data_IF_725892658711
#
_entry.id   IF_725892658711
#
_cell.length_a   1.000
_cell.length_b   1.000
_cell.length_c   1.000
_cell.angle_alpha   90.00
_cell.angle_beta   90.00
_cell.angle_gamma   90.00
#
_symmetry.space_group_name_H-M   'P 1'
#
loop_
_entity.id
_entity.type
_entity.pdbx_description
1 polymer ?
#
# COMPACT_ATOMS: atom_id res chain seq x y z
N UNK A 1 4.68 14.47 14.41
CA UNK A 1 5.16 12.70 14.57
C UNK A 1 4.18 12.20 13.07
N UNK A 2 5.74 11.77 12.45
CA UNK A 2 5.60 11.07 11.03
C UNK A 2 5.13 9.82 11.87
N UNK A 3 3.76 9.00 11.75
CA UNK A 3 3.85 7.19 11.61
C UNK A 3 4.48 6.82 10.76
N UNK A 4 5.72 5.94 11.33
CA UNK A 4 6.19 5.34 10.31
C UNK A 4 5.69 4.11 8.88
N UNK A 5 5.82 4.16 7.68
CA UNK A 5 5.01 3.63 6.57
C UNK A 5 4.67 1.70 7.34
N UNK A 6 6.12 1.44 7.72
CA UNK A 6 5.76 0.03 8.68
C UNK A 6 6.35 0.33 9.88
N UNK A 7 5.74 -0.18 10.90
CA UNK A 7 5.94 -0.43 12.66
C UNK A 7 7.48 -1.65 12.46
N UNK A 8 8.08 -1.35 13.69
CA UNK A 8 9.13 -2.42 14.23
C UNK A 8 9.04 -3.97 13.46
N UNK A 9 7.95 -4.35 13.91
CA UNK A 9 7.53 -5.86 14.17
C UNK A 9 7.12 -6.28 12.48
N UNK A 10 6.65 -5.30 11.75
CA UNK A 10 6.07 -5.38 10.44
C UNK A 10 7.21 -5.70 9.75
N UNK A 11 8.31 -4.45 9.75
CA UNK A 11 9.26 -4.68 9.04
C UNK A 11 10.43 -5.83 9.35
N UNK A 12 10.40 -6.11 10.72
CA UNK A 12 11.27 -7.38 10.83
C UNK A 12 10.68 -8.65 10.48
N UNK A 13 9.10 -8.55 10.30
CA UNK A 13 8.89 -9.76 9.76
C UNK A 13 8.89 -9.94 8.40
N UNK A 14 8.68 -8.59 7.98
CA UNK A 14 8.91 -9.00 5.88
C UNK A 14 10.41 -9.00 5.54
N UNK A 15 11.52 -8.21 6.36
CA UNK A 15 12.71 -8.71 6.09
C UNK A 15 12.66 -10.65 6.90
N UNK A 16 12.27 -11.03 7.36
CA UNK A 16 12.46 -12.79 7.58
C UNK A 16 11.60 -13.38 6.76
N UNK A 17 10.80 -13.20 5.99
CA UNK A 17 9.78 -14.04 4.99
C UNK A 17 10.86 -13.64 3.42
N UNK A 18 11.26 -12.41 3.04
CA UNK A 18 12.01 -12.22 2.41
C UNK A 18 13.21 -13.15 1.96
N UNK A 19 13.86 -13.25 3.53
CA UNK A 19 14.92 -13.83 4.02
C UNK A 19 14.66 -15.52 3.72
N UNK A 20 13.42 -16.01 3.45
CA UNK A 20 13.10 -17.24 2.94
C UNK A 20 12.47 -17.73 4.81
N UNK A 21 11.81 -17.53 5.72
CA UNK A 21 11.68 -18.06 6.83
C UNK A 21 10.40 -18.70 6.43
N UNK A 22 10.16 -20.04 7.50
CA UNK A 22 8.37 -20.43 7.34
C UNK A 22 7.52 -19.54 7.84
N UNK A 23 6.03 -19.30 6.88
CA UNK A 23 5.04 -18.48 7.45
C UNK A 23 4.99 -18.77 9.11
N UNK A 24 4.59 -20.63 9.79
CA UNK A 24 5.09 -20.38 10.81
C UNK A 24 5.74 -19.84 12.21
N UNK A 25 6.99 -19.38 11.58
CA UNK A 25 7.72 -18.96 12.79
C UNK A 25 7.96 -17.47 12.61
N UNK A 26 6.99 -16.64 11.93
CA UNK A 26 6.54 -15.25 11.67
C UNK A 26 5.21 -15.03 12.61
N UNK A 27 5.01 -16.07 13.07
CA UNK A 27 3.44 -15.86 13.71
C UNK A 27 4.14 -14.81 14.92
N UNK A 28 5.16 -15.00 15.39
CA UNK A 28 5.72 -14.51 16.69
C UNK A 28 5.93 -12.85 16.61
N UNK A 29 5.55 -12.38 15.40
CA UNK A 29 5.30 -10.70 15.08
C UNK A 29 4.12 -10.28 14.95
N UNK A 30 3.47 -11.26 15.04
CA UNK A 30 1.53 -10.50 14.84
C UNK A 30 1.30 -10.49 16.32
N UNK A 31 0.28 -9.85 16.06
CA UNK A 31 -1.03 -9.74 17.62
C UNK A 31 -1.59 -10.83 16.99
N UNK A 32 -2.44 -11.44 18.95
CA UNK A 32 -2.98 -12.61 18.99
C UNK A 32 -4.05 -12.82 17.78
N UNK A 33 -4.87 -12.17 17.40
CA UNK A 33 -5.74 -12.17 16.00
C UNK A 33 -5.36 -12.23 14.33
N UNK A 34 -3.81 -11.96 14.36
CA UNK A 34 -3.30 -11.57 13.21
C UNK A 34 -2.76 -12.94 12.86
N UNK A 35 -2.93 -13.41 11.39
CA UNK A 35 -2.23 -13.97 10.81
C UNK A 35 -1.29 -13.23 9.66
N UNK A 36 0.29 -14.08 9.90
CA UNK A 36 1.10 -13.44 9.04
C UNK A 36 1.24 -12.71 7.42
N UNK A 37 0.47 -14.19 6.93
CA UNK A 37 0.04 -13.89 5.87
C UNK A 37 -0.59 -12.56 4.98
N UNK A 38 -1.88 -12.23 5.98
CA UNK A 38 -2.31 -11.25 6.13
C UNK A 38 -1.66 -9.72 6.44
N UNK A 39 -0.69 -9.93 7.51
CA UNK A 39 0.21 -8.75 7.54
C UNK A 39 1.32 -8.97 7.08
N UNK A 40 2.02 -9.17 6.05
CA UNK A 40 3.02 -9.40 5.07
C UNK A 40 2.13 -8.78 3.83
N UNK A 41 0.59 -9.01 3.32
CA UNK A 41 -0.18 -8.72 2.53
C UNK A 41 0.06 -7.43 2.36
N UNK A 42 -0.42 -6.83 3.93
CA UNK A 42 -1.05 -5.28 4.14
C UNK A 42 0.83 -4.46 3.78
N UNK A 43 1.73 -5.06 4.57
CA UNK A 43 2.88 -4.58 4.66
C UNK A 43 3.21 -4.00 3.21
N UNK A 44 3.08 -5.32 2.40
CA UNK A 44 3.52 -5.40 0.56
C UNK A 44 2.75 -4.02 -0.08
N UNK A 45 1.47 -4.25 0.47
CA UNK A 45 0.58 -3.22 -0.19
C UNK A 45 0.96 -1.90 -0.20
N UNK A 46 1.14 -1.61 1.02
CA UNK A 46 2.00 -0.05 1.68
C UNK A 46 2.80 0.40 1.16
N UNK A 47 3.93 -0.46 0.89
CA UNK A 47 5.17 -0.42 0.23
C UNK A 47 4.78 0.09 -1.03
N UNK A 48 4.38 -0.83 -1.84
CA UNK A 48 4.24 -1.05 -3.74
C UNK A 48 3.44 0.68 -3.67
N UNK A 49 2.55 0.71 -2.61
CA UNK A 49 1.50 2.37 -3.25
C UNK A 49 2.43 3.30 -2.34
N UNK A 50 3.63 3.17 -1.55
CA UNK A 50 4.21 4.13 -1.61
C UNK A 50 5.21 4.67 -2.70
N UNK A 51 5.50 3.42 -3.16
CA UNK A 51 6.78 3.59 -4.57
C UNK A 51 6.18 4.00 -5.61
N UNK A 52 4.36 3.65 -5.99
CA UNK A 52 3.68 4.59 -7.03
C UNK A 52 3.44 5.78 -6.67
N UNK A 53 3.55 6.39 -5.33
CA UNK A 53 3.19 7.95 -5.18
C UNK A 53 4.26 8.22 -5.21
N UNK A 54 5.41 7.37 -4.92
CA UNK A 54 7.19 8.30 -5.54
C UNK A 54 7.26 8.07 -6.94
N UNK A 55 6.34 7.39 -7.71
CA UNK A 55 6.77 7.15 -9.23
C UNK A 55 7.99 6.74 -9.30
N UNK A 56 8.51 5.35 -8.64
CA UNK A 56 9.46 4.89 -9.09
C UNK A 56 8.81 3.28 -9.25
N UNK A 57 9.24 3.33 -11.06
CA UNK A 57 9.13 1.97 -11.25
C UNK A 57 10.38 0.62 -11.21
N UNK A 58 9.28 -0.42 -10.71
CA UNK A 58 10.55 -1.12 -10.32
C UNK A 58 10.44 -2.53 -10.95
N UNK A 59 8.97 -2.41 -11.64
CA UNK A 59 8.45 -3.60 -12.27
C UNK A 59 7.52 -4.25 -10.94
N UNK A 60 6.88 -5.64 -11.95
CA UNK A 60 5.98 -6.44 -11.19
C UNK A 60 6.94 -7.20 -10.25
N UNK A 61 6.60 -7.87 -9.18
CA UNK A 61 7.11 -8.57 -8.28
C UNK A 61 8.69 -8.31 -7.71
N UNK A 62 8.89 -7.15 -7.58
CA UNK A 62 9.92 -6.53 -6.77
C UNK A 62 10.26 -6.84 -5.12
N UNK A 63 8.66 -7.21 -4.70
CA UNK A 63 8.55 -7.90 -3.11
C UNK A 63 8.38 -8.93 -3.28
N UNK A 64 8.06 -9.77 -3.80
CA UNK A 64 8.39 -11.68 -3.93
C UNK A 64 8.91 -12.02 -3.45
N UNK A 65 9.18 -13.34 -2.68
CA UNK A 65 10.08 -14.20 -1.95
C UNK A 65 10.85 -15.37 -3.27
N UNK A 66 10.07 -14.66 -4.27
CA UNK A 66 10.57 -15.60 -5.59
C UNK A 66 11.88 -15.05 -6.39
N UNK A 67 12.00 -13.96 -6.45
CA UNK A 67 13.02 -13.13 -6.67
C UNK A 67 14.46 -13.67 -6.96
N UNK A 68 14.97 -14.22 -7.87
CA UNK A 68 16.28 -14.73 -8.19
C UNK A 68 17.51 -14.46 -6.84
N UNK A 69 17.99 -15.38 -6.33
CA UNK A 69 19.22 -15.26 -5.04
C UNK A 69 20.06 -13.82 -5.12
N UNK A 70 20.34 -13.32 -6.62
CA UNK A 70 20.83 -11.75 -6.27
C UNK A 70 20.22 -10.40 -5.71
N UNK A 71 18.31 -10.86 -5.90
CA UNK A 71 17.11 -9.61 -5.89
C UNK A 71 17.24 -9.45 -4.31
N UNK A 72 17.53 -10.13 -3.39
CA UNK A 72 17.57 -9.86 -1.66
C UNK A 72 17.90 -8.64 -1.42
N UNK A 73 19.11 -8.35 -1.61
CA UNK A 73 19.80 -6.97 -1.08
C UNK A 73 18.94 -6.24 -1.96
N UNK A 74 19.07 -5.75 -3.11
CA UNK A 74 18.09 -4.71 -3.81
C UNK A 74 17.05 -4.88 -3.40
N UNK A 75 15.71 -5.55 -3.38
CA UNK A 75 14.73 -5.47 -2.57
C UNK A 75 14.84 -4.90 -1.04
N UNK A 76 15.45 -5.52 -0.40
CA UNK A 76 15.82 -4.65 0.91
C UNK A 76 16.20 -3.38 0.91
N UNK A 77 17.56 -2.85 -0.27
CA UNK A 77 17.63 -1.18 -0.30
C UNK A 77 16.53 -0.77 -0.65
N UNK A 78 15.82 -1.06 -1.65
CA UNK A 78 14.35 -0.80 -2.03
C UNK A 78 13.18 -0.21 -0.83
N UNK A 79 13.63 -1.21 -0.03
CA UNK A 79 12.42 -0.88 1.17
C UNK A 79 12.83 0.18 2.14
N UNK A 80 14.26 -0.20 2.35
CA UNK A 80 15.31 1.20 3.25
C UNK A 80 14.81 2.91 2.66
N UNK A 81 15.26 2.50 1.00
CA UNK A 81 14.79 3.89 0.50
C UNK A 81 13.64 4.46 0.53
N UNK A 82 12.03 3.38 0.35
CA UNK A 82 10.45 3.87 0.74
C UNK A 82 10.55 4.22 2.07
N UNK A 83 11.22 3.98 3.42
CA UNK A 83 10.97 3.76 5.26
C UNK A 83 11.91 5.35 4.63
N UNK A 84 12.87 5.39 4.42
CA UNK A 84 13.42 6.95 4.21
C UNK A 84 12.83 8.11 3.41
N UNK A 85 11.89 7.88 2.56
CA UNK A 85 11.46 8.62 1.83
C UNK A 85 10.28 9.48 2.66
N UNK A 86 10.51 11.22 2.31
CA UNK A 86 9.18 11.73 2.98
C UNK A 86 8.31 11.36 2.12
N UNK A 87 6.97 11.53 2.94
CA UNK A 87 5.81 11.51 2.47
C UNK A 87 5.48 12.54 1.09
N UNK A 88 4.57 12.48 0.43
CA UNK A 88 4.75 13.49 -0.92
C UNK A 88 3.05 13.65 -1.11
N UNK A 89 2.46 15.35 -0.82
CA UNK A 89 0.76 14.74 -1.32
C UNK A 89 0.51 15.10 -2.65
N UNK A 90 -0.82 14.89 -2.86
CA UNK A 90 -1.48 14.92 -4.27
C UNK A 90 -1.38 15.95 -4.87
N UNK A 91 -1.34 16.30 -5.64
CA UNK A 91 -1.53 16.96 -6.84
C UNK A 91 -3.07 16.49 -7.87
N UNK A 92 -3.43 17.64 -7.91
CA UNK A 92 -5.35 17.79 -8.78
C UNK A 92 -5.23 16.73 -9.66
N UNK A 93 -3.87 16.69 -10.46
CA UNK A 93 -3.95 16.49 -11.78
C UNK A 93 -3.33 15.28 -11.74
N UNK A 94 -3.00 14.21 -10.85
CA UNK A 94 -2.83 13.23 -10.82
C UNK A 94 -3.45 11.93 -10.63
N UNK A 95 -3.50 10.98 -11.09
CA UNK A 95 -4.53 10.13 -11.54
C UNK A 95 -4.08 9.32 -9.96
N UNK A 96 -5.96 8.71 -9.34
CA UNK A 96 -6.01 8.50 -8.09
C UNK A 96 -5.36 6.94 -7.86
N UNK A 97 -4.85 6.03 -9.30
CA UNK A 97 -3.89 4.93 -9.09
C UNK A 97 -2.66 4.84 -8.78
N UNK A 98 -2.18 6.38 -8.67
CA UNK A 98 -0.93 6.50 -7.41
C UNK A 98 -1.28 6.48 -5.93
N UNK A 99 -2.49 6.97 -5.32
CA UNK A 99 -3.07 7.02 -4.14
C UNK A 99 -3.53 6.63 -3.39
N UNK A 100 -4.43 5.74 -4.32
CA UNK A 100 -5.61 4.67 -3.77
C UNK A 100 -5.16 3.19 -4.42
N UNK A 101 -5.43 2.06 -3.40
CA UNK A 101 -5.12 0.62 -3.38
C UNK A 101 -6.00 0.17 -5.00
N UNK A 102 -5.86 -0.96 -5.34
CA UNK A 102 -6.86 -1.16 -6.67
C UNK A 102 -8.35 -1.54 -6.63
N UNK A 103 -8.19 -2.12 -5.09
CA UNK A 103 -10.01 -1.97 -4.46
C UNK A 103 -10.65 -1.18 -4.63
N UNK A 104 -10.18 0.13 -4.24
CA UNK A 104 -10.87 1.34 -4.23
C UNK A 104 -11.04 2.16 -5.42
N UNK A 105 -10.52 1.95 -6.28
CA UNK A 105 -9.99 2.14 -7.93
C UNK A 105 -11.40 1.70 -8.79
N UNK A 106 -11.48 0.15 -8.50
CA UNK A 106 -12.68 -0.26 -8.67
C UNK A 106 -13.81 0.18 -8.60
N UNK A 107 -13.63 -0.13 -7.28
CA UNK A 107 -15.23 0.99 -6.22
C UNK A 107 -15.25 2.47 -7.06
N UNK A 108 -14.45 3.01 -8.20
CA UNK A 108 -14.26 4.15 -8.43
C UNK A 108 -14.80 4.51 -9.71
N UNK A 109 -14.32 3.53 -10.51
CA UNK A 109 -14.57 3.17 -11.63
C UNK A 109 -15.61 3.45 -11.99
N UNK A 110 -17.20 2.76 -11.89
CA UNK A 110 -18.04 3.36 -12.33
C UNK A 110 -18.57 4.72 -12.34
N UNK A 111 -18.01 5.46 -11.10
CA UNK A 111 -18.42 6.74 -11.14
C UNK A 111 -17.72 7.61 -11.73
N UNK A 112 -16.79 7.34 -12.80
CA UNK A 112 -15.74 7.67 -13.63
C UNK A 112 -15.06 9.03 -12.95
N UNK A 113 -14.80 8.48 -11.64
CA UNK A 113 -13.22 9.22 -10.88
C UNK A 113 -11.97 9.33 -11.08
N UNK A 114 -11.26 9.33 -11.93
CA UNK A 114 -10.06 8.92 -12.31
C UNK A 114 -8.89 9.86 -11.32
N UNK A 115 -9.15 11.70 -11.47
CA UNK A 115 -8.22 12.06 -10.50
C UNK A 115 -8.56 12.57 -9.37
N UNK A 116 -7.35 13.45 -8.70
CA UNK A 116 -7.87 13.85 -7.43
C UNK A 116 -8.69 15.11 -7.37
N UNK A 117 -8.57 15.26 -8.79
CA UNK A 117 -9.43 16.98 -8.72
C UNK A 117 -10.64 16.01 -9.04
N UNK A 118 -11.08 14.88 -9.45
CA UNK A 118 -12.63 13.83 -9.71
C UNK A 118 -12.50 13.63 -8.34
N UNK A 119 -11.72 13.66 -7.73
CA UNK A 119 -12.43 13.47 -6.52
C UNK A 119 -12.49 14.23 -5.65
N UNK A 120 -12.37 15.18 -5.54
CA UNK A 120 -12.29 16.78 -4.41
C UNK A 120 -13.36 17.47 -4.79
N UNK A 121 -14.06 16.99 -6.36
CA UNK A 121 -15.04 17.46 -6.81
C UNK A 121 -16.46 16.81 -6.75
N UNK A 122 -16.32 15.14 -6.58
CA UNK A 122 -17.51 14.60 -5.47
C UNK A 122 -17.34 14.28 -4.30
N UNK A 123 -16.53 15.02 -3.93
CA UNK A 123 -16.20 15.30 -2.14
C UNK A 123 -17.45 16.64 -2.30
N UNK A 124 -16.97 17.71 -2.68
CA UNK A 124 -17.37 19.28 -2.24
C UNK A 124 -18.78 18.79 -2.86
N UNK A 125 -19.30 18.15 -3.92
CA UNK A 125 -20.99 18.38 -3.75
C UNK A 125 -21.61 17.35 -2.93
N UNK A 126 -21.16 16.64 -2.61
CA UNK A 126 -21.96 15.43 -1.41
C UNK A 126 -21.27 15.71 -0.07
N UNK A 127 -20.98 16.82 -0.04
CA UNK A 127 -20.37 16.91 1.86
C UNK A 127 -21.34 16.73 2.77
N UNK A 128 -22.78 16.90 2.22
CA UNK A 128 -23.53 16.72 3.48
C UNK A 128 -24.34 15.31 3.35
N UNK A 129 -24.20 14.18 2.52
CA UNK A 129 -24.45 13.13 2.29
C UNK A 129 -23.57 12.20 2.17
N UNK A 130 -24.28 11.49 3.34
CA UNK A 130 -23.17 9.87 3.20
C UNK A 130 -23.02 9.52 1.54
N UNK A 131 -22.72 9.81 0.79
CA UNK A 131 -22.94 9.46 -0.52
C UNK A 131 -22.20 8.26 -0.90
N UNK A 132 -20.90 8.65 -0.22
CA UNK A 132 -19.98 6.95 -0.23
C UNK A 132 -20.87 5.33 0.68
N UNK A 133 -21.52 6.11 1.27
CA UNK A 133 -22.40 4.63 1.45
C UNK A 133 -23.85 4.05 0.76
N UNK A 134 -23.84 5.04 -0.21
CA UNK A 134 -24.67 4.85 -1.32
C UNK A 134 -23.97 3.96 -2.68
N UNK A 135 -22.84 4.24 -2.64
CA UNK A 135 -21.60 3.34 -3.37
C UNK A 135 -21.47 1.47 -3.24
N UNK A 136 -21.98 1.06 -3.54
CA UNK A 136 -21.63 -0.77 -3.28
C UNK A 136 -20.36 -0.66 -3.13
N UNK A 137 -19.73 -1.44 -1.41
CA UNK A 137 -18.40 -1.66 -1.16
C UNK A 137 -17.63 -0.21 -1.07
N UNK A 138 -18.30 1.19 -1.11
CA UNK A 138 -17.64 1.93 -0.70
C UNK A 138 -17.44 2.55 0.40
N UNK A 139 -19.08 2.23 1.22
CA UNK A 139 -19.28 2.92 2.74
C UNK A 139 -19.53 1.50 3.25
N UNK A 140 -19.22 0.15 3.12
CA UNK A 140 -19.39 -1.15 3.74
C UNK A 140 -18.09 -1.18 4.64
#
# INVERSE_FOLDING_TARGET
MTTPLLNGSELTMLRFWLNGLPMDTLADFCGEDDHPATVLADCRARLILKARRLQTDWGEGWLERKARANWLPLTLKRVERLMAAVDIGPELQQPLTYWLADEWLDKLQPLNVATVADWVGVYQTHTSANWWQAVPGLGA
#
